data_IF_409313870044
#
_entry.id   IF_409313870044
#
_cell.length_a   1.000
_cell.length_b   1.000
_cell.length_c   1.000
_cell.angle_alpha   90.00
_cell.angle_beta   90.00
_cell.angle_gamma   90.00
#
_symmetry.space_group_name_H-M   'P 1'
#
loop_
_entity.id
_entity.type
_entity.pdbx_description
1 polymer ?
#
# COMPACT_ATOMS: atom_id res chain seq x y z
N UNK A 1 -14.85 -33.61 1.74
CA UNK A 1 -14.00 -34.02 3.00
C UNK A 1 -13.08 -32.66 3.31
N UNK A 2 -13.62 -32.43 4.32
CA UNK A 2 -13.74 -30.47 4.83
C UNK A 2 -12.91 -29.93 4.73
N UNK A 3 -12.83 -29.19 4.58
CA UNK A 3 -11.64 -27.66 4.12
C UNK A 3 -11.86 -26.47 5.76
N UNK A 4 -10.68 -27.22 6.53
CA UNK A 4 -10.90 -26.93 7.47
C UNK A 4 -9.89 -25.59 7.78
N UNK A 5 -10.71 -24.26 7.01
CA UNK A 5 -10.77 -22.99 7.01
C UNK A 5 -10.17 -22.34 9.05
N UNK A 6 -8.95 -23.00 9.80
CA UNK A 6 -8.39 -22.48 10.70
C UNK A 6 -9.24 -20.79 10.90
N UNK A 7 -10.39 -20.99 11.83
CA UNK A 7 -10.84 -19.50 12.52
C UNK A 7 -9.93 -18.71 12.91
N UNK A 8 -9.74 -17.63 12.16
CA UNK A 8 -9.02 -16.41 12.66
C UNK A 8 -9.76 -16.02 14.08
N UNK A 9 -8.94 -15.49 15.02
CA UNK A 9 -9.58 -15.05 16.46
C UNK A 9 -10.59 -14.40 15.83
N UNK A 10 -12.14 -13.81 16.71
CA UNK A 10 -12.67 -12.84 16.55
C UNK A 10 -11.84 -11.27 16.69
N UNK A 11 -11.77 -10.93 16.00
CA UNK A 11 -10.76 -9.28 16.08
C UNK A 11 -9.86 -9.12 15.32
N UNK A 12 -9.12 -10.04 14.77
CA UNK A 12 -7.84 -9.36 14.04
C UNK A 12 -7.76 -9.57 12.31
N UNK A 13 -7.59 -8.24 12.01
CA UNK A 13 -7.73 -8.14 11.04
C UNK A 13 -7.02 -8.89 10.10
N UNK A 14 -5.61 -9.48 9.95
CA UNK A 14 -4.85 -10.56 9.34
C UNK A 14 -3.80 -11.00 10.05
N UNK A 15 -2.98 -12.10 9.67
CA UNK A 15 -2.07 -12.95 10.30
C UNK A 15 -0.61 -12.39 9.48
N UNK A 16 0.30 -11.38 10.26
CA UNK A 16 1.76 -10.88 10.33
C UNK A 16 2.89 -11.88 10.76
N UNK A 17 3.96 -11.93 9.58
CA UNK A 17 4.91 -12.81 10.16
C UNK A 17 6.44 -11.69 9.91
N UNK A 18 6.80 -11.20 11.05
CA UNK A 18 7.83 -10.75 10.96
C UNK A 18 8.77 -11.26 10.99
N UNK A 19 10.33 -10.68 10.33
CA UNK A 19 11.47 -10.79 10.24
C UNK A 19 12.08 -10.10 10.36
N UNK A 20 13.35 -10.01 11.00
CA UNK A 20 14.57 -9.56 11.56
C UNK A 20 15.03 -9.27 12.19
N UNK A 21 16.22 -9.62 11.87
CA UNK A 21 17.70 -9.96 13.22
C UNK A 21 17.82 -9.08 14.47
N UNK A 22 18.01 -8.51 14.52
CA UNK A 22 17.58 -7.15 15.39
C UNK A 22 16.43 -7.39 16.37
N UNK A 23 16.53 -7.64 17.91
CA UNK A 23 15.58 -8.20 18.55
C UNK A 23 14.60 -7.01 18.84
N UNK A 24 15.46 -5.79 18.81
CA UNK A 24 14.83 -3.97 19.41
C UNK A 24 13.49 -4.04 17.79
N UNK A 25 14.08 -3.81 16.93
CA UNK A 25 13.25 -3.70 15.77
C UNK A 25 11.92 -4.37 15.39
N UNK A 26 12.42 -6.31 15.51
CA UNK A 26 11.16 -7.08 15.68
C UNK A 26 10.54 -7.08 16.69
N UNK A 27 10.74 -6.53 17.86
CA UNK A 27 9.65 -6.83 18.72
C UNK A 27 8.63 -5.11 18.88
N UNK A 28 9.72 -4.37 18.38
CA UNK A 28 9.13 -2.85 18.00
C UNK A 28 7.53 -3.09 16.99
N UNK A 29 8.43 -3.65 16.26
CA UNK A 29 7.73 -3.98 14.81
C UNK A 29 6.21 -4.74 15.58
N UNK A 30 6.54 -6.07 15.68
CA UNK A 30 5.69 -6.83 16.47
C UNK A 30 4.82 -6.38 17.74
N UNK A 31 4.90 -5.76 18.28
CA UNK A 31 4.18 -4.85 19.11
C UNK A 31 3.23 -3.81 18.58
N UNK A 32 4.07 -2.91 17.78
CA UNK A 32 3.31 -1.91 17.29
C UNK A 32 1.97 -2.30 16.11
N UNK A 33 2.35 -3.70 15.85
CA UNK A 33 1.54 -4.11 14.48
C UNK A 33 0.43 -5.29 15.14
N UNK A 34 0.53 -5.42 16.22
CA UNK A 34 -0.47 -6.09 17.20
C UNK A 34 -1.35 -4.92 18.23
N UNK A 35 -0.83 -3.72 18.18
CA UNK A 35 -1.86 -2.38 18.47
C UNK A 35 -2.75 -2.35 17.56
N UNK A 36 -1.68 -2.49 16.33
CA UNK A 36 -2.49 -1.78 15.26
C UNK A 36 -3.42 -2.60 14.71
N UNK A 37 -4.29 -3.81 15.88
CA UNK A 37 -5.06 -4.80 15.24
C UNK A 37 -4.83 -6.11 14.38
N UNK A 38 -3.41 -6.67 13.82
CA UNK A 38 -3.08 -7.82 13.23
C UNK A 38 -2.60 -8.73 14.43
N UNK A 39 -2.52 -10.51 13.88
CA UNK A 39 -2.27 -11.41 14.67
C UNK A 39 -0.75 -11.29 14.20
N UNK A 40 0.30 -11.46 15.06
CA UNK A 40 2.10 -11.12 14.35
C UNK A 40 2.40 -12.39 15.07
N UNK A 41 3.46 -13.25 14.57
CA UNK A 41 4.12 -14.19 14.55
C UNK A 41 5.83 -13.81 14.37
N UNK A 42 6.68 -14.17 14.43
CA UNK A 42 8.15 -13.65 14.64
C UNK A 42 8.93 -14.63 14.32
N UNK A 43 10.43 -14.46 13.03
CA UNK A 43 11.21 -15.02 13.04
C UNK A 43 12.46 -14.63 12.98
N UNK A 44 14.17 -14.60 13.54
CA UNK A 44 14.95 -14.20 13.73
C UNK A 44 15.95 -14.21 12.35
N UNK A 45 15.71 -15.15 11.21
CA UNK A 45 16.94 -15.57 9.94
C UNK A 45 15.57 -15.95 9.23
N UNK A 46 16.47 -16.37 7.60
CA UNK A 46 15.69 -16.35 6.99
C UNK A 46 15.27 -18.02 6.70
N UNK A 47 15.95 -18.78 7.51
CA UNK A 47 15.52 -20.31 8.13
C UNK A 47 14.32 -20.72 8.78
N UNK A 48 13.79 -19.85 9.69
CA UNK A 48 12.79 -19.45 10.45
C UNK A 48 11.88 -18.73 10.10
N UNK A 49 12.03 -18.20 9.22
CA UNK A 49 10.63 -17.52 8.16
C UNK A 49 10.56 -18.52 7.27
N UNK A 50 11.41 -19.32 6.54
CA UNK A 50 10.82 -20.25 5.51
C UNK A 50 9.78 -20.83 6.31
N UNK A 51 10.18 -21.82 7.38
CA UNK A 51 9.53 -22.55 8.70
C UNK A 51 8.30 -22.10 9.29
N UNK A 52 8.19 -20.80 8.97
CA UNK A 52 7.46 -20.17 10.35
C UNK A 52 6.06 -19.74 9.03
N UNK A 53 6.43 -19.20 7.68
CA UNK A 53 5.54 -19.10 6.65
C UNK A 53 4.53 -20.38 6.60
N UNK A 54 5.32 -21.41 6.56
CA UNK A 54 4.68 -23.22 6.22
C UNK A 54 3.92 -23.28 7.12
N UNK A 55 4.10 -23.16 8.74
CA UNK A 55 3.21 -23.50 9.59
C UNK A 55 2.01 -22.47 10.05
N UNK A 56 2.44 -21.26 9.88
CA UNK A 56 1.47 -20.06 10.48
C UNK A 56 0.68 -19.40 9.28
N UNK A 57 1.00 -20.28 8.37
CA UNK A 57 0.40 -19.28 6.55
C UNK A 57 -0.04 -18.01 7.27
N UNK A 58 1.05 -17.09 7.52
CA UNK A 58 0.91 -15.75 6.96
C UNK A 58 0.32 -14.95 5.95
N UNK A 59 -0.72 -14.18 5.91
CA UNK A 59 -1.63 -13.36 5.35
C UNK A 59 -0.41 -12.14 4.52
N UNK A 60 0.30 -11.59 4.89
CA UNK A 60 2.07 -10.99 4.34
C UNK A 60 3.17 -11.59 5.49
N UNK A 61 4.23 -11.33 4.98
CA UNK A 61 5.67 -11.02 5.65
C UNK A 61 5.89 -9.83 5.41
N UNK A 62 6.49 -9.25 6.62
CA UNK A 62 7.26 -8.48 6.71
C UNK A 62 8.97 -8.89 6.52
N UNK A 63 9.81 -8.51 5.65
CA UNK A 63 10.94 -9.06 6.02
C UNK A 63 12.28 -8.31 5.98
N UNK A 64 13.21 -8.10 6.63
CA UNK A 64 14.49 -7.73 6.37
C UNK A 64 14.92 -8.08 4.82
N UNK A 65 15.69 -7.66 4.58
CA UNK A 65 17.01 -7.90 2.94
C UNK A 65 17.61 -8.58 3.85
N UNK A 66 18.47 -7.59 4.76
CA UNK A 66 19.45 -8.31 5.75
C UNK A 66 19.30 -9.05 6.92
N UNK A 67 19.66 -10.77 6.58
CA UNK A 67 19.55 -11.62 7.46
C UNK A 67 21.16 -12.16 7.50
N UNK A 68 20.84 -12.62 8.77
CA UNK A 68 22.28 -13.52 9.11
C UNK A 68 22.24 -14.90 8.49
N UNK A 69 21.65 -15.36 7.80
CA UNK A 69 21.83 -17.08 7.38
C UNK A 69 21.30 -16.91 5.68
N UNK A 70 20.94 -15.75 5.35
CA UNK A 70 20.84 -15.59 3.42
C UNK A 70 19.93 -14.22 3.57
N UNK A 71 20.24 -13.44 2.57
CA UNK A 71 19.14 -12.35 2.04
C UNK A 71 17.68 -12.37 2.13
N UNK A 72 16.77 -11.60 2.23
CA UNK A 72 15.64 -11.58 2.14
C UNK A 72 14.96 -12.47 0.97
N UNK A 73 15.72 -11.99 -0.10
CA UNK A 73 15.65 -11.73 -1.64
C UNK A 73 15.36 -13.25 -1.79
N UNK A 74 16.48 -13.96 -1.13
CA UNK A 74 16.78 -15.71 -1.76
C UNK A 74 15.32 -16.16 -0.60
N UNK A 75 14.87 -15.66 0.88
CA UNK A 75 14.50 -16.25 1.75
C UNK A 75 13.00 -16.41 0.40
N UNK A 76 12.41 -15.25 0.19
CA UNK A 76 11.36 -14.95 -0.65
C UNK A 76 11.29 -15.56 -2.22
N UNK A 77 12.28 -15.98 -2.84
CA UNK A 77 12.68 -17.28 -3.79
C UNK A 77 12.33 -18.62 -3.24
N UNK A 78 12.98 -18.97 -2.57
CA UNK A 78 12.75 -19.83 -1.95
C UNK A 78 11.16 -20.52 -1.54
N UNK A 79 10.37 -19.43 -0.70
CA UNK A 79 8.94 -19.60 -0.75
C UNK A 79 8.33 -19.53 -2.01
N UNK A 80 8.45 -18.71 -2.89
CA UNK A 80 8.18 -19.52 -4.30
C UNK A 80 8.62 -20.45 -4.86
N UNK A 81 9.72 -20.84 -4.91
CA UNK A 81 10.04 -22.42 -5.44
C UNK A 81 9.10 -23.26 -4.37
N UNK A 82 8.54 -23.19 -2.96
CA UNK A 82 7.84 -24.14 -2.43
C UNK A 82 6.52 -23.97 -3.03
N UNK A 83 5.65 -22.53 -3.76
CA UNK A 83 4.46 -22.83 -3.89
C UNK A 83 3.92 -21.53 -2.79
N UNK A 84 4.82 -20.95 -2.18
CA UNK A 84 3.79 -20.37 -1.23
C UNK A 84 4.19 -18.42 -1.64
N UNK A 85 2.41 -18.48 -2.38
CA UNK A 85 2.58 -16.93 -2.74
C UNK A 85 2.12 -15.82 -1.52
N UNK A 86 2.41 -16.34 -0.11
CA UNK A 86 2.29 -14.65 0.35
C UNK A 86 2.94 -13.67 -0.18
N UNK A 87 2.07 -12.22 0.12
CA UNK A 87 2.49 -11.32 -0.55
C UNK A 87 3.91 -10.93 1.00
N UNK A 88 5.32 -10.55 0.47
CA UNK A 88 6.20 -9.84 0.65
C UNK A 88 6.44 -8.12 0.89
N UNK A 89 6.45 -7.67 1.71
CA UNK A 89 6.88 -6.13 2.26
C UNK A 89 8.48 -6.74 2.97
N UNK A 90 8.85 -5.79 2.36
CA UNK A 90 10.94 -5.43 2.23
C UNK A 90 10.89 -4.26 3.28
N UNK A 91 11.78 -4.60 4.26
CA UNK A 91 12.86 -4.08 5.02
C UNK A 91 13.88 -3.89 4.61
N UNK A 92 14.68 -2.31 4.18
CA UNK A 92 15.78 -1.97 3.47
C UNK A 92 17.08 -1.04 3.88
N UNK A 93 18.23 -0.85 4.26
CA UNK A 93 18.72 -0.06 3.92
C UNK A 93 18.60 0.85 3.12
N UNK A 94 18.68 2.53 3.24
CA UNK A 94 18.56 3.06 2.65
C UNK A 94 19.31 3.66 1.23
N UNK A 95 20.49 2.67 1.34
CA UNK A 95 21.70 3.21 0.21
C UNK A 95 21.84 1.60 -0.80
N UNK A 96 20.62 0.88 -0.89
CA UNK A 96 20.96 -0.03 -1.90
C UNK A 96 19.18 -0.49 -3.28
N UNK A 97 19.66 1.35 -3.44
CA UNK A 97 18.53 1.20 -5.03
C UNK A 97 18.75 0.05 -5.83
N UNK A 98 19.81 -0.68 -5.76
CA UNK A 98 19.76 -2.11 -6.66
C UNK A 98 19.10 -3.28 -6.09
N UNK A 99 19.02 -3.28 -4.76
CA UNK A 99 17.83 -3.99 -4.32
C UNK A 99 16.88 -3.62 -4.39
N UNK A 100 16.43 -2.71 -4.84
CA UNK A 100 14.90 -2.78 -4.77
C UNK A 100 14.27 -2.84 -6.03
N UNK A 101 15.19 -3.07 -7.87
CA UNK A 101 14.92 -3.31 -8.66
C UNK A 101 14.98 -5.00 -8.58
N UNK A 102 15.67 -5.35 -8.21
CA UNK A 102 16.11 -7.15 -7.77
C UNK A 102 14.88 -7.58 -6.88
N UNK A 103 14.59 -6.58 -5.88
CA UNK A 103 13.39 -7.28 -4.83
C UNK A 103 11.94 -7.37 -5.62
N UNK A 104 11.80 -6.53 -6.47
CA UNK A 104 10.27 -6.36 -7.20
C UNK A 104 10.49 -7.42 -8.42
N UNK A 105 11.64 -7.75 -9.37
CA UNK A 105 12.22 -9.05 -9.92
C UNK A 105 11.88 -10.36 -9.08
N UNK A 106 12.07 -10.45 -8.23
CA UNK A 106 12.06 -11.59 -7.45
C UNK A 106 10.86 -12.13 -6.75
N UNK A 107 9.44 -11.02 -6.80
CA UNK A 107 8.28 -11.07 -6.46
C UNK A 107 7.94 -10.57 -5.22
N UNK A 108 8.78 -9.26 -5.02
CA UNK A 108 8.15 -9.02 -3.51
C UNK A 108 7.17 -7.29 -4.41
N UNK A 109 6.37 -7.60 -2.88
CA UNK A 109 4.80 -6.54 -3.47
C UNK A 109 5.39 -5.11 -3.28
N UNK A 110 6.07 -4.91 -1.93
CA UNK A 110 6.33 -3.44 -1.67
C UNK A 110 7.61 -3.46 -1.15
N UNK A 111 8.21 -2.35 -0.80
CA UNK A 111 9.30 -1.74 0.12
C UNK A 111 9.67 -0.47 1.04
N UNK A 112 10.03 -1.01 2.03
CA UNK A 112 9.93 0.78 3.05
C UNK A 112 11.77 0.58 3.44
N UNK A 113 12.19 1.36 3.47
CA UNK A 113 13.27 1.85 3.63
C UNK A 113 13.92 2.40 5.33
N UNK A 114 14.94 1.56 5.67
CA UNK A 114 14.97 2.02 7.36
C UNK A 114 16.28 3.18 7.36
N UNK A 115 15.84 3.82 8.17
CA UNK A 115 14.43 4.86 8.72
C UNK A 115 13.64 4.73 8.83
N UNK A 116 12.65 3.84 9.15
CA UNK A 116 10.80 4.20 9.01
C UNK A 116 9.54 4.46 9.68
N UNK A 117 8.91 5.23 9.17
CA UNK A 117 8.20 5.58 10.57
C UNK A 117 7.02 4.16 10.32
N UNK A 118 6.57 3.85 11.81
CA UNK A 118 5.37 3.04 12.17
C UNK A 118 3.99 2.88 11.35
N UNK A 119 3.34 3.91 10.85
CA UNK A 119 2.20 4.70 10.11
C UNK A 119 2.56 4.29 8.89
N UNK A 120 3.70 4.71 8.44
CA UNK A 120 4.34 4.19 7.19
C UNK A 120 4.05 2.28 7.00
N UNK A 121 4.67 1.82 7.11
CA UNK A 121 4.66 0.11 7.32
C UNK A 121 3.21 -0.17 7.48
N UNK A 122 2.43 0.35 8.73
CA UNK A 122 1.23 -0.16 8.89
C UNK A 122 0.05 0.27 7.37
N UNK A 123 -0.17 1.38 6.68
CA UNK A 123 -0.07 1.68 5.94
C UNK A 123 -0.26 1.12 4.67
N UNK A 124 1.54 0.14 4.53
CA UNK A 124 1.63 -0.37 3.24
C UNK A 124 1.30 -1.64 3.36
N UNK A 125 1.18 -2.28 4.73
CA UNK A 125 0.46 -3.40 4.84
C UNK A 125 -0.89 -3.36 4.70
N UNK A 126 -1.51 -2.87 4.57
CA UNK A 126 -3.22 -2.64 4.53
C UNK A 126 -3.47 -2.82 3.10
N UNK A 127 -2.59 -1.69 2.34
CA UNK A 127 -2.46 -1.30 0.85
C UNK A 127 -2.29 -2.74 0.52
N UNK A 128 -1.09 -3.97 0.74
CA UNK A 128 -1.02 -5.26 0.25
C UNK A 128 -2.45 -5.82 0.63
N UNK A 129 -2.64 -6.10 1.69
CA UNK A 129 -3.13 -6.98 2.17
C UNK A 129 -4.71 -6.99 1.70
N UNK A 130 -4.98 -5.78 1.15
CA UNK A 130 -6.26 -5.23 0.62
C UNK A 130 -6.48 -5.94 -0.94
N UNK A 131 -5.01 -6.04 -1.80
CA UNK A 131 -4.73 -6.14 -3.01
C UNK A 131 -4.63 -7.89 -2.93
N UNK A 132 -4.30 -8.47 -2.23
CA UNK A 132 -4.57 -9.97 -1.97
C UNK A 132 -5.05 -10.53 -1.45
N UNK A 133 -6.38 -10.06 -0.50
CA UNK A 133 -7.27 -11.18 0.67
C UNK A 133 -8.68 -10.47 -0.08
N UNK A 134 -8.78 -9.35 -1.32
CA UNK A 134 -10.07 -9.15 -1.69
C UNK A 134 -9.91 -10.05 -2.45
N UNK A 135 -11.88 -9.94 -3.04
CA UNK A 135 -12.59 -10.78 -3.94
C UNK A 135 -11.87 -10.57 -5.12
N UNK A 136 -11.31 -11.25 -6.34
CA UNK A 136 -10.43 -10.97 -7.70
C UNK A 136 -11.52 -10.07 -8.02
N UNK A 137 -12.71 -9.72 -8.17
CA UNK A 137 -13.29 -8.81 -9.00
C UNK A 137 -13.74 -6.97 -8.22
N UNK A 138 -13.39 -6.87 -6.88
CA UNK A 138 -13.90 -5.43 -6.27
C UNK A 138 -12.98 -4.87 -5.66
N UNK A 139 -11.57 -5.28 -5.29
CA UNK A 139 -10.95 -4.81 -4.65
C UNK A 139 -9.06 -4.22 -5.42
N UNK A 140 -9.34 -4.02 -7.04
CA UNK A 140 -8.53 -2.96 -7.70
C UNK A 140 -8.90 -2.10 -7.94
N UNK A 141 -10.50 -1.82 -7.78
CA UNK A 141 -11.38 -0.99 -7.71
C UNK A 141 -11.28 0.50 -6.40
N UNK A 142 -10.37 1.38 -6.44
CA UNK A 142 -11.42 2.35 -5.58
C UNK A 142 -12.19 3.26 -6.02
N UNK A 143 -13.53 3.25 -5.36
CA UNK A 143 -14.67 4.02 -5.19
C UNK A 143 -15.00 4.85 -4.75
N UNK A 144 -15.02 5.96 -5.44
CA UNK A 144 -15.82 7.07 -4.77
C UNK A 144 -17.27 7.91 -5.58
N UNK A 145 -18.52 7.54 -4.50
CA UNK A 145 -19.79 7.75 -5.66
C UNK A 145 -19.68 7.22 -7.07
N UNK A 146 -20.03 7.63 -8.11
CA UNK A 146 -19.87 6.95 -8.87
C UNK A 146 -18.29 7.18 -9.99
N UNK A 147 -17.28 7.82 -9.55
CA UNK A 147 -15.66 7.36 -9.42
C UNK A 147 -15.03 6.13 -9.14
N UNK A 148 -14.49 5.31 -10.24
CA UNK A 148 -13.98 4.10 -10.10
C UNK A 148 -12.46 4.33 -11.03
N UNK A 149 -11.41 3.57 -10.13
CA UNK A 149 -10.51 3.93 -10.54
C UNK A 149 -9.72 2.15 -10.47
N UNK A 150 -9.55 1.86 -11.28
CA UNK A 150 -8.54 0.30 -11.43
C UNK A 150 -7.07 0.69 -11.41
N UNK A 151 -6.70 0.37 -10.18
CA UNK A 151 -5.10 0.70 -10.40
C UNK A 151 -4.63 -0.39 -11.38
N UNK A 152 -4.78 -1.19 -11.18
CA UNK A 152 -3.86 -2.52 -11.97
C UNK A 152 -4.55 -2.54 -13.37
N UNK A 153 -5.02 -1.54 -14.10
CA UNK A 153 -5.29 -1.49 -15.69
C UNK A 153 -5.09 0.13 -15.56
N UNK A 154 -4.78 0.78 -14.53
CA UNK A 154 -4.39 2.28 -15.20
C UNK A 154 -5.09 3.03 -15.81
N UNK A 155 -6.67 2.78 -15.27
CA UNK A 155 -7.62 3.19 -15.92
C UNK A 155 -8.67 3.79 -15.02
N UNK A 156 -9.15 5.12 -15.16
CA UNK A 156 -9.94 6.06 -14.21
C UNK A 156 -11.18 5.91 -15.46
N UNK A 157 -13.29 5.70 -14.30
CA UNK A 157 -14.10 5.69 -15.31
C UNK A 157 -14.86 6.27 -14.35
N UNK A 158 -15.86 7.84 -14.31
CA UNK A 158 -16.70 8.22 -13.87
C UNK A 158 -17.85 8.09 -14.52
N UNK A 159 -18.79 7.81 -13.72
CA UNK A 159 -20.34 7.30 -14.29
C UNK A 159 -20.78 6.55 -15.53
N UNK A 160 -19.43 5.97 -15.31
CA UNK A 160 -19.44 4.59 -16.62
C UNK A 160 -18.78 5.23 -17.79
N UNK A 161 -17.87 6.60 -17.88
CA UNK A 161 -17.64 7.22 -18.71
C UNK A 161 -15.98 7.28 -18.75
N UNK A 162 -15.31 6.57 -19.30
CA UNK A 162 -13.99 6.79 -19.51
C UNK A 162 -12.93 7.88 -19.46
N UNK A 163 -12.34 8.40 -18.62
CA UNK A 163 -11.22 9.37 -17.87
C UNK A 163 -9.64 8.93 -18.79
N UNK A 164 -9.62 9.81 -19.52
CA UNK A 164 -7.99 9.95 -19.99
C UNK A 164 -7.20 10.90 -18.83
N UNK A 165 -6.01 10.62 -17.85
CA UNK A 165 -5.49 11.15 -17.00
C UNK A 165 -4.01 10.96 -17.57
N UNK A 166 -3.26 12.14 -17.62
CA UNK A 166 -1.54 12.15 -17.49
C UNK A 166 -1.07 11.25 -16.42
N UNK A 167 0.28 10.46 -16.29
CA UNK A 167 0.62 10.04 -15.01
C UNK A 167 0.38 10.93 -13.66
N UNK A 168 0.91 11.96 -13.71
CA UNK A 168 0.61 12.79 -12.32
C UNK A 168 -0.72 12.79 -12.05
N UNK A 169 -1.46 13.24 -12.73
CA UNK A 169 -3.03 13.52 -12.65
C UNK A 169 -3.66 11.90 -12.22
N UNK A 170 -3.36 11.23 -12.55
CA UNK A 170 -3.55 9.82 -12.08
C UNK A 170 -3.01 9.65 -10.50
N UNK A 171 -1.66 9.61 -10.49
CA UNK A 171 -1.07 9.85 -8.88
C UNK A 171 -2.03 10.82 -8.08
N UNK A 172 -2.08 11.86 -8.10
CA UNK A 172 -3.35 12.73 -7.61
C UNK A 172 -4.38 12.44 -7.52
N UNK A 173 -4.99 11.93 -8.68
CA UNK A 173 -6.99 11.41 -8.28
C UNK A 173 -6.58 10.39 -7.24
N UNK A 174 -5.94 9.55 -7.62
CA UNK A 174 -5.77 8.32 -6.78
C UNK A 174 -5.11 8.54 -5.20
N UNK A 175 -4.54 9.46 -4.97
CA UNK A 175 -4.29 10.05 -4.10
C UNK A 175 -5.25 10.97 -3.02
N UNK A 176 -5.94 11.21 -3.42
CA UNK A 176 -7.16 11.93 -3.09
C UNK A 176 -8.48 11.04 -3.17
N UNK A 177 -8.41 10.30 -3.62
CA UNK A 177 -9.06 8.87 -3.13
C UNK A 177 -9.49 7.81 -2.46
N UNK A 178 -7.65 7.82 -1.94
CA UNK A 178 -7.41 7.12 -0.71
C UNK A 178 -7.47 7.53 0.53
N UNK A 179 -7.34 8.90 0.19
CA UNK A 179 -7.88 9.90 1.42
C UNK A 179 -9.49 10.49 1.29
N UNK A 180 -10.35 9.88 0.87
CA UNK A 180 -11.50 10.04 0.93
C UNK A 180 -12.57 10.54 1.91
N UNK A 181 -12.96 11.56 2.07
CA UNK A 181 -13.16 12.36 3.22
C UNK A 181 -13.00 12.84 3.83
N UNK A 182 -11.34 12.89 4.08
CA UNK A 182 -10.41 13.87 4.22
C UNK A 182 -10.09 14.96 3.84
N UNK A 183 -9.73 16.06 4.67
CA UNK A 183 -9.02 16.96 4.18
C UNK A 183 -7.11 16.40 4.07
N UNK A 184 -6.75 16.65 2.57
CA UNK A 184 -5.82 17.06 2.51
C UNK A 184 -4.76 18.07 2.37
N UNK A 185 -3.71 18.52 2.83
CA UNK A 185 -3.27 19.82 2.58
C UNK A 185 -2.25 19.54 0.88
N UNK A 186 -2.20 21.22 0.74
CA UNK A 186 -0.90 21.33 -0.27
C UNK A 186 0.09 20.86 -0.10
N UNK A 187 0.60 20.62 0.78
CA UNK A 187 1.91 20.14 1.05
C UNK A 187 1.87 18.73 0.99
N UNK A 188 0.81 17.84 1.97
CA UNK A 188 0.60 16.83 1.70
C UNK A 188 0.36 15.94 0.15
N UNK A 189 0.11 16.86 -0.38
CA UNK A 189 -0.29 16.90 -2.08
C UNK A 189 1.13 16.18 -2.41
N UNK A 190 1.82 17.63 -2.10
CA UNK A 190 2.89 18.00 -3.43
C UNK A 190 3.92 16.75 -2.67
N UNK A 191 4.33 16.74 -1.53
CA UNK A 191 4.82 15.47 -1.06
C UNK A 191 4.78 13.89 -1.82
N UNK A 192 3.80 13.75 -1.94
CA UNK A 192 3.05 12.53 -2.15
C UNK A 192 3.20 12.48 -3.81
N UNK A 193 2.51 13.22 -4.61
CA UNK A 193 2.55 13.17 -6.35
C UNK A 193 3.63 13.51 -6.88
N UNK A 194 5.25 14.81 -6.31
CA UNK A 194 5.90 15.08 -6.95
C UNK A 194 7.26 14.81 -6.11
N UNK A 195 7.30 13.75 -5.22
CA UNK A 195 8.48 13.66 -4.79
C UNK A 195 9.85 14.64 -4.26
N UNK A 196 10.28 14.24 -3.33
CA UNK A 196 10.86 15.26 -2.19
C UNK A 196 12.36 16.54 -2.84
N UNK A 197 12.23 16.01 -4.56
CA UNK A 197 13.43 17.26 -5.73
C UNK A 197 12.27 18.01 -6.11
N UNK A 198 11.32 18.21 -5.62
CA UNK A 198 10.29 19.40 -6.35
C UNK A 198 10.80 21.16 -5.65
N UNK A 199 11.74 21.35 -7.01
CA UNK A 199 11.94 23.25 -6.59
C UNK A 199 10.74 24.34 -6.80
N UNK A 200 9.75 23.42 -7.28
CA UNK A 200 8.55 24.13 -7.68
C UNK A 200 7.70 24.72 -6.82
N UNK A 201 6.54 25.67 -7.44
CA UNK A 201 5.58 26.48 -6.35
C UNK A 201 4.47 25.77 -6.33
N UNK A 202 4.20 25.75 -5.10
CA UNK A 202 3.01 25.11 -4.24
C UNK A 202 1.73 25.27 -5.23
N UNK A 203 1.71 26.24 -5.97
CA UNK A 203 0.84 26.75 -7.18
C UNK A 203 0.22 25.28 -8.32
N UNK A 204 1.14 25.06 -8.69
CA UNK A 204 1.41 23.34 -9.03
C UNK A 204 -0.12 22.67 -8.97
N UNK A 205 -0.12 22.44 -7.39
CA UNK A 205 -1.36 21.67 -7.31
C UNK A 205 -3.14 22.52 -7.47
N UNK A 206 -2.78 23.66 -7.35
CA UNK A 206 -3.60 23.91 -7.56
C UNK A 206 -4.30 24.07 -9.26
N UNK A 207 -3.07 23.90 -10.08
CA UNK A 207 -3.49 23.78 -11.60
C UNK A 207 -3.68 22.61 -11.96
N UNK A 208 -3.28 21.40 -11.34
CA UNK A 208 -3.96 19.92 -11.62
C UNK A 208 -5.49 20.08 -11.07
N UNK A 209 -5.45 20.08 -10.05
CA UNK A 209 -6.87 20.01 -9.08
C UNK A 209 -7.78 20.72 -10.40
N UNK A 210 -7.70 21.85 -10.90
CA UNK A 210 -8.29 22.54 -12.20
C UNK A 210 -8.54 21.29 -12.88
N UNK A 211 -7.29 20.85 -13.57
CA UNK A 211 -7.23 20.16 -14.51
C UNK A 211 -8.12 18.95 -13.84
N UNK A 212 -8.21 18.09 -13.20
CA UNK A 212 -9.07 16.97 -12.70
C UNK A 212 -10.45 16.75 -12.67
N UNK A 213 -10.75 18.16 -11.84
CA UNK A 213 -12.82 18.79 -12.05
C UNK A 213 -12.56 18.66 -13.44
N UNK A 214 -12.19 19.69 -14.45
CA UNK A 214 -12.55 19.49 -15.47
C UNK A 214 -12.42 18.25 -16.15
N UNK A 215 -11.64 17.20 -16.01
CA UNK A 215 -11.86 15.61 -16.83
C UNK A 215 -12.85 15.12 -16.13
N UNK A 216 -13.42 15.32 -14.70
CA UNK A 216 -13.77 14.76 -13.85
C UNK A 216 -15.54 15.35 -14.22
N UNK A 217 -15.91 16.35 -14.92
CA UNK A 217 -16.99 17.11 -15.49
C UNK A 217 -17.46 15.91 -16.58
N UNK A 218 -18.26 14.61 -16.35
CA UNK A 218 -18.54 13.86 -17.39
C UNK A 218 -19.94 14.47 -17.44
N UNK A 219 -20.67 14.11 -18.65
CA UNK A 219 -22.05 14.12 -19.12
C UNK A 219 -22.91 12.73 -17.82
N UNK A 220 -23.74 13.00 -17.08
CA UNK A 220 -24.52 11.91 -15.99
C UNK A 220 -23.64 11.80 -14.47
N UNK A 221 -22.80 12.67 -14.41
CA UNK A 221 -21.93 12.85 -12.97
C UNK A 221 -22.47 13.56 -12.07
N UNK A 222 -22.77 13.06 -10.71
CA UNK A 222 -23.18 13.31 -9.44
C UNK A 222 -22.54 14.35 -9.16
N UNK A 223 -22.24 15.31 -9.37
CA UNK A 223 -21.91 17.03 -8.90
C UNK A 223 -20.71 17.23 -8.66
N UNK A 224 -19.64 17.81 -7.74
CA UNK A 224 -18.08 18.00 -7.84
C UNK A 224 -17.99 17.06 -6.92
N UNK A 225 -16.82 16.52 -7.11
CA UNK A 225 -15.84 15.25 -5.93
C UNK A 225 -14.80 15.99 -5.49
N UNK A 226 -14.59 17.16 -6.04
CA UNK A 226 -12.92 17.53 -5.22
C UNK A 226 -13.49 18.98 -4.51
N UNK A 227 -13.87 19.37 -3.50
CA UNK A 227 -14.14 20.64 -2.57
C UNK A 227 -12.74 20.92 -2.06
N UNK A 228 -12.74 22.51 -2.43
CA UNK A 228 -11.42 23.18 -1.53
C UNK A 228 -12.13 23.84 0.04
N UNK A 229 -11.01 22.99 0.53
CA UNK A 229 -11.37 23.91 2.08
C UNK A 229 -10.44 24.97 1.76
N UNK A 230 -10.81 26.19 2.01
CA UNK A 230 -10.35 27.67 2.10
C UNK A 230 -9.16 27.49 3.33
N UNK A 231 -7.65 28.19 2.62
CA UNK A 231 -6.95 28.12 3.67
C UNK A 231 -6.10 26.82 3.94
N UNK A 232 -6.70 25.58 3.80
CA UNK A 232 -6.44 24.32 4.40
C UNK A 232 -5.90 23.08 3.16
N UNK A 233 -6.48 23.04 2.38
CA UNK A 233 -6.50 22.02 0.85
C UNK A 233 -7.38 21.58 0.35
N UNK A 234 -7.91 20.62 0.00
CA UNK A 234 -8.47 19.79 -0.76
C UNK A 234 -9.39 18.31 -0.43
N UNK A 235 -10.65 18.11 -0.12
CA UNK A 235 -11.08 17.24 0.02
C UNK A 235 -11.84 16.21 -1.12
N UNK A 236 -11.50 15.02 -1.31
CA UNK A 236 -12.30 14.45 -2.52
C UNK A 236 -14.06 13.91 -1.42
N UNK A 237 -14.75 13.61 -2.25
CA UNK A 237 -16.42 13.04 -1.37
C UNK A 237 -17.20 13.13 -2.26
N UNK A 238 -18.16 12.28 -2.80
CA UNK A 238 -19.35 12.01 -3.42
C UNK A 238 -20.44 13.18 -2.57
N UNK A 239 -21.22 13.53 -3.45
CA UNK A 239 -22.36 14.40 -2.51
C UNK A 239 -23.37 13.35 -2.28
N UNK A 240 -23.84 13.60 -1.25
CA UNK A 240 -25.07 12.62 -0.60
C UNK A 240 -26.29 12.80 -1.79
#
# INVERSE_FOLDING_TARGET
MGDTRCMSTPGTEAKLLVVDDEPNIRDLLASSLRFAGFDVVTAEDGSGAFHEAQASRPDLIVLDVMLPDMDGFTVTRRLRDAGITTPVLFLTARDDMRDKIQGLTVGGDDYVTKPFGLEEVVARIRAILRRTMGSEEDDALLRVGDLVIDEDAHEVTRAGVPIDLSPTEFKLLRYLVINAGRVVSKMQILDHVWEYDWDGEVAIVESYISYLRRKLAVEGASGELIHTKRGVGYILRAED
#
